data_IF_993616288680
#
_entry.id   IF_993616288680
#
_cell.length_a   1.000
_cell.length_b   1.000
_cell.length_c   1.000
_cell.angle_alpha   90.00
_cell.angle_beta   90.00
_cell.angle_gamma   90.00
#
_symmetry.space_group_name_H-M   'P 1'
#
loop_
_entity.id
_entity.type
_entity.pdbx_description
1 polymer ?
#
# COMPACT_ATOMS: atom_id res chain seq x y z
N UNK A 1 20.60 -18.50 -21.63
CA UNK A 1 20.69 -17.85 -20.42
C UNK A 1 19.50 -18.09 -19.70
N UNK A 2 20.33 -18.48 -18.82
CA UNK A 2 19.12 -18.69 -17.13
C UNK A 2 18.85 -17.64 -16.69
N UNK A 3 17.46 -17.45 -16.39
CA UNK A 3 16.99 -16.37 -15.18
C UNK A 3 16.82 -17.11 -14.07
N UNK A 4 17.54 -16.68 -12.83
CA UNK A 4 16.66 -17.61 -11.60
C UNK A 4 15.07 -16.85 -11.06
N UNK A 5 14.51 -16.48 -11.36
CA UNK A 5 12.84 -16.43 -11.19
C UNK A 5 12.22 -16.75 -11.88
N UNK A 6 11.26 -16.58 -11.22
CA UNK A 6 10.13 -17.31 -12.24
C UNK A 6 8.88 -15.90 -11.98
N UNK A 7 8.59 -15.35 -13.03
CA UNK A 7 7.37 -14.19 -13.17
C UNK A 7 6.25 -14.33 -14.14
N UNK A 8 5.32 -14.38 -14.19
CA UNK A 8 4.31 -14.20 -15.22
C UNK A 8 4.01 -12.67 -16.08
N UNK A 9 4.94 -13.22 -17.16
CA UNK A 9 4.88 -11.97 -18.14
C UNK A 9 6.67 -11.45 -17.91
N UNK A 10 7.54 -12.17 -17.40
CA UNK A 10 8.93 -11.78 -17.15
C UNK A 10 9.32 -10.76 -18.71
N UNK A 11 9.32 -9.59 -18.51
CA UNK A 11 9.59 -8.31 -20.06
C UNK A 11 11.38 -8.40 -20.38
N UNK A 12 12.23 -9.12 -19.20
CA UNK A 12 13.55 -9.78 -19.04
C UNK A 12 13.59 -11.07 -19.96
N UNK A 13 12.55 -12.14 -19.92
CA UNK A 13 12.64 -13.07 -20.84
C UNK A 13 12.44 -12.70 -21.83
N UNK A 14 10.98 -12.38 -22.31
CA UNK A 14 10.64 -11.84 -23.20
C UNK A 14 11.45 -11.17 -24.20
N UNK A 15 12.45 -10.15 -23.57
CA UNK A 15 13.23 -9.21 -24.33
C UNK A 15 14.77 -9.86 -24.81
N UNK A 16 15.15 -11.02 -23.99
CA UNK A 16 16.10 -12.41 -24.68
C UNK A 16 15.89 -12.57 -25.64
N UNK A 17 14.49 -13.73 -25.76
CA UNK A 17 14.00 -14.19 -26.58
C UNK A 17 13.84 -13.15 -27.85
N UNK A 18 13.57 -12.62 -27.99
CA UNK A 18 13.04 -11.20 -28.72
C UNK A 18 14.70 -11.09 -29.62
N UNK A 19 15.73 -10.88 -28.81
CA UNK A 19 17.10 -10.87 -29.03
C UNK A 19 17.27 -12.45 -29.77
N UNK A 20 16.85 -13.66 -29.95
CA UNK A 20 17.36 -14.62 -30.40
C UNK A 20 17.94 -15.67 -29.31
N UNK A 21 17.87 -15.20 -28.29
CA UNK A 21 18.13 -15.94 -27.07
C UNK A 21 17.31 -17.09 -26.53
N UNK A 22 17.52 -18.30 -26.49
CA UNK A 22 17.06 -19.52 -25.66
C UNK A 22 17.28 -19.33 -24.03
N UNK A 23 16.19 -18.97 -23.51
CA UNK A 23 15.81 -18.62 -21.82
C UNK A 23 15.29 -19.93 -21.18
N UNK A 24 16.01 -20.24 -19.92
CA UNK A 24 15.63 -21.32 -19.13
C UNK A 24 15.15 -20.41 -17.86
N UNK A 25 14.05 -20.29 -17.44
CA UNK A 25 13.51 -19.89 -16.09
C UNK A 25 13.34 -20.82 -14.86
N UNK A 26 13.99 -20.57 -13.67
CA UNK A 26 14.29 -21.48 -13.01
C UNK A 26 13.93 -20.69 -11.70
N UNK A 27 12.58 -21.40 -11.11
CA UNK A 27 12.37 -20.92 -9.61
C UNK A 27 13.49 -21.02 -8.73
N UNK A 28 14.66 -19.82 -8.07
CA UNK A 28 15.77 -20.20 -7.36
C UNK A 28 14.91 -20.05 -6.08
N UNK A 29 14.31 -19.21 -5.63
CA UNK A 29 13.51 -18.73 -4.72
C UNK A 29 12.48 -18.68 -4.86
N UNK A 30 11.54 -18.79 -3.76
CA UNK A 30 10.30 -18.52 -3.39
C UNK A 30 9.66 -17.60 -2.89
N UNK A 31 8.76 -16.66 -3.13
CA UNK A 31 7.79 -16.04 -1.76
C UNK A 31 6.98 -16.24 -1.27
N UNK A 32 7.36 -16.21 0.59
CA UNK A 32 5.99 -16.41 1.11
C UNK A 32 5.45 -15.62 1.83
N UNK A 33 3.86 -15.62 1.46
CA UNK A 33 3.17 -14.55 1.51
C UNK A 33 3.54 -14.17 3.39
N UNK A 34 3.20 -13.35 4.22
CA UNK A 34 3.47 -12.75 5.24
C UNK A 34 2.20 -13.21 6.06
N UNK A 35 1.99 -13.07 7.50
CA UNK A 35 0.80 -13.44 8.10
C UNK A 35 0.27 -12.17 8.31
N UNK A 36 -1.10 -12.18 7.66
CA UNK A 36 -2.01 -11.29 7.62
C UNK A 36 -2.22 -10.46 8.46
N UNK A 37 -3.01 -11.56 10.01
CA UNK A 37 -2.79 -10.41 11.23
C UNK A 37 -1.96 -9.44 11.66
N UNK A 38 -0.35 -9.99 11.54
CA UNK A 38 1.03 -9.57 11.73
C UNK A 38 0.88 -8.16 10.77
N UNK A 39 0.43 -8.04 9.60
CA UNK A 39 0.87 -6.60 8.78
C UNK A 39 -0.42 -6.04 9.46
N UNK A 40 -1.64 -6.26 8.90
CA UNK A 40 -3.22 -5.53 9.67
C UNK A 40 -2.59 -4.77 11.04
N UNK A 41 -2.06 -5.47 12.09
CA UNK A 41 -1.70 -4.92 13.49
C UNK A 41 -0.13 -3.90 13.42
N UNK A 42 0.92 -4.03 11.92
CA UNK A 42 1.78 -3.50 11.97
C UNK A 42 1.22 -2.09 11.23
N UNK A 43 0.72 -2.39 10.34
CA UNK A 43 -0.40 -1.28 9.43
C UNK A 43 -0.91 -0.19 10.68
N UNK A 44 -1.82 -0.51 12.04
CA UNK A 44 -2.55 0.09 12.67
C UNK A 44 -1.57 0.86 13.54
N UNK A 45 -0.36 0.24 13.54
CA UNK A 45 0.98 0.90 15.01
C UNK A 45 1.54 2.14 14.04
N UNK A 46 1.99 1.83 12.65
CA UNK A 46 2.48 2.64 11.31
C UNK A 46 1.23 3.93 12.00
N UNK A 47 0.35 3.76 11.58
CA UNK A 47 -0.81 4.85 11.25
C UNK A 47 -1.72 5.66 12.26
N UNK A 48 -1.05 4.67 13.56
CA UNK A 48 -1.16 5.21 14.97
C UNK A 48 0.13 6.03 15.95
N UNK A 49 1.31 6.07 14.65
CA UNK A 49 2.77 6.63 15.13
C UNK A 49 3.30 6.20 16.25
N UNK A 50 3.38 4.70 16.69
CA UNK A 50 3.65 4.05 17.74
C UNK A 50 4.75 3.70 17.73
N UNK A 51 5.53 4.23 16.62
CA UNK A 51 6.80 4.06 16.46
C UNK A 51 7.63 5.39 16.03
N UNK A 52 8.45 5.89 16.51
CA UNK A 52 9.61 7.18 15.73
C UNK A 52 10.24 7.10 14.78
N UNK A 53 10.62 5.83 14.21
CA UNK A 53 10.94 5.43 12.91
C UNK A 53 10.39 3.84 12.33
N UNK A 54 10.45 4.34 11.23
CA UNK A 54 9.94 3.03 10.13
C UNK A 54 11.45 2.88 9.14
N UNK A 55 12.06 1.60 9.51
CA UNK A 55 12.84 1.26 8.46
C UNK A 55 12.66 0.30 7.19
N UNK A 56 13.00 0.96 6.42
CA UNK A 56 12.41 0.46 4.71
C UNK A 56 13.38 -0.53 4.23
N UNK A 57 13.56 -1.74 4.47
CA UNK A 57 14.81 -1.99 3.40
C UNK A 57 14.50 -3.10 1.86
N UNK A 58 13.29 -2.86 1.44
CA UNK A 58 12.88 -3.55 0.28
C UNK A 58 11.71 -2.87 -0.32
N UNK A 59 11.84 -2.38 -1.60
CA UNK A 59 10.44 -1.82 -2.10
C UNK A 59 9.13 -2.97 -1.97
N UNK A 60 9.36 -4.11 -1.94
CA UNK A 60 8.07 -5.06 -1.90
C UNK A 60 7.63 -5.11 -0.42
N UNK A 61 8.52 -4.56 0.63
CA UNK A 61 7.83 -4.68 2.13
C UNK A 61 6.60 -3.28 1.76
N UNK A 62 7.12 -2.42 1.50
CA UNK A 62 6.28 -1.48 0.70
C UNK A 62 5.09 -1.64 -0.22
N UNK A 63 5.45 -2.54 -1.26
CA UNK A 63 4.19 -3.31 -1.78
C UNK A 63 3.30 -3.82 -1.22
N UNK A 64 4.04 -4.76 -0.46
CA UNK A 64 3.01 -5.32 0.39
C UNK A 64 2.05 -4.69 2.02
N UNK A 65 3.20 -3.76 2.68
CA UNK A 65 2.41 -3.45 3.66
C UNK A 65 0.70 -2.30 2.86
N UNK A 66 1.11 -1.36 1.35
CA UNK A 66 0.33 -0.44 1.21
C UNK A 66 -1.14 -0.82 1.12
N UNK A 67 -1.95 -2.21 1.18
CA UNK A 67 -2.98 -2.53 0.92
C UNK A 67 -3.63 -2.14 2.53
N UNK A 68 -2.74 -2.70 3.71
CA UNK A 68 -2.92 -2.44 4.83
C UNK A 68 -3.00 -0.72 5.29
N UNK A 69 -2.21 -0.14 5.09
CA UNK A 69 -1.94 1.04 5.55
C UNK A 69 -3.22 1.94 4.70
N UNK A 70 -3.95 1.63 3.44
CA UNK A 70 -4.58 2.27 3.21
C UNK A 70 -5.88 2.20 3.56
N UNK A 71 -6.06 1.05 4.34
CA UNK A 71 -7.37 0.18 4.36
C UNK A 71 -7.08 0.89 6.01
N UNK A 72 -6.26 1.07 6.46
CA UNK A 72 -6.31 1.28 8.14
C UNK A 72 -6.38 2.98 8.43
N UNK A 73 -6.44 3.73 7.30
CA UNK A 73 -6.45 4.95 7.07
C UNK A 73 -8.12 5.27 6.73
N UNK A 74 -8.35 4.54 5.51
CA UNK A 74 -9.41 4.57 5.34
C UNK A 74 -10.42 3.80 6.21
N UNK A 75 -10.54 3.60 7.30
CA UNK A 75 -11.00 3.70 8.49
C UNK A 75 -11.17 4.39 9.16
N UNK A 76 -11.60 5.49 9.23
CA UNK A 76 -10.86 6.48 10.03
C UNK A 76 -11.49 6.48 11.71
N UNK A 77 -11.05 7.59 12.40
CA UNK A 77 -10.84 7.25 13.97
C UNK A 77 -13.07 7.31 14.30
N UNK A 78 -13.48 5.81 14.41
CA UNK A 78 -14.47 5.30 15.00
C UNK A 78 -14.46 6.43 16.57
N UNK A 79 -14.37 7.51 16.85
CA UNK A 79 -14.34 8.10 18.17
C UNK A 79 -15.49 9.50 17.96
N UNK A 80 -16.61 8.59 18.35
CA UNK A 80 -17.41 9.71 18.81
C UNK A 80 -19.22 8.90 18.83
N UNK A 81 -19.65 8.63 20.40
CA UNK A 81 -20.77 7.95 20.17
C UNK A 81 -22.11 8.82 19.94
N UNK A 82 -23.08 7.88 19.64
CA UNK A 82 -24.62 8.78 19.43
C UNK A 82 -24.72 9.46 20.11
N UNK A 83 -25.23 10.93 19.42
CA UNK A 83 -25.97 11.79 19.99
C UNK A 83 -27.27 11.79 19.48
N UNK A 84 -28.68 11.39 20.05
CA UNK A 84 -30.02 11.52 19.61
C UNK A 84 -30.39 12.98 19.20
N UNK A 85 -30.56 13.52 18.31
CA UNK A 85 -31.39 14.30 17.93
C UNK A 85 -32.14 14.62 17.15
N UNK A 86 -33.36 13.78 17.16
CA UNK A 86 -34.93 14.12 16.10
C UNK A 86 -35.63 15.59 15.73
N UNK A 87 -35.91 15.86 14.86
CA UNK A 87 -36.33 15.26 13.59
C UNK A 87 -36.51 16.53 12.53
N UNK A 88 -37.58 16.33 11.66
CA UNK A 88 -37.56 16.16 9.92
C UNK A 88 -37.19 16.81 9.03
N UNK A 89 -37.05 17.03 8.02
CA UNK A 89 -37.65 18.05 6.90
C UNK A 89 -36.98 18.76 6.08
N UNK A 90 -36.41 18.54 4.53
CA UNK A 90 -36.29 18.67 2.77
C UNK A 90 -35.63 17.83 2.58
N UNK A 91 -36.20 17.28 1.26
CA UNK A 91 -35.21 16.56 0.18
C UNK A 91 -34.10 17.21 -0.26
N UNK A 92 -33.31 16.56 -0.52
CA UNK A 92 -32.57 16.32 -1.20
C UNK A 92 -31.21 15.16 -1.50
N UNK A 93 -32.37 13.96 -1.95
CA UNK A 93 -31.44 13.05 -2.31
C UNK A 93 -30.46 12.97 -3.29
N UNK A 94 -29.22 13.46 -2.67
CA UNK A 94 -28.21 13.03 -3.71
C UNK A 94 -26.83 12.28 -2.20
N UNK A 95 -26.59 11.44 -1.79
CA UNK A 95 -25.18 11.11 -1.60
C UNK A 95 -24.79 10.60 -3.08
N UNK A 96 -24.21 11.29 -3.61
CA UNK A 96 -22.81 10.88 -4.57
C UNK A 96 -22.54 9.23 -4.27
N UNK A 97 -23.06 8.69 -5.36
CA UNK A 97 -22.83 7.02 -5.31
C UNK A 97 -22.17 6.92 -6.04
N UNK A 98 -20.53 7.00 -5.71
CA UNK A 98 -19.25 6.93 -6.41
C UNK A 98 -18.15 7.94 -6.45
N UNK A 99 -17.38 8.27 -5.42
CA UNK A 99 -16.26 8.95 -5.44
C UNK A 99 -15.71 8.13 -6.39
N UNK A 100 -15.42 8.74 -7.34
CA UNK A 100 -14.55 8.16 -8.28
C UNK A 100 -13.18 7.70 -7.90
N UNK A 101 -13.02 6.44 -8.16
CA UNK A 101 -11.91 5.46 -7.13
C UNK A 101 -10.61 6.32 -7.32
N UNK A 102 -10.33 7.37 -8.47
CA UNK A 102 -9.38 7.76 -8.18
C UNK A 102 -9.18 8.89 -6.84
N UNK A 103 -10.39 9.43 -6.58
CA UNK A 103 -10.98 10.54 -5.81
C UNK A 103 -10.52 9.71 -4.35
N UNK A 104 -11.23 8.48 -3.87
CA UNK A 104 -10.79 8.36 -2.77
C UNK A 104 -9.83 7.49 -2.38
N UNK A 105 -8.85 6.72 -3.39
CA UNK A 105 -7.63 6.44 -3.35
C UNK A 105 -6.77 7.79 -2.57
N UNK A 106 -6.53 8.78 -3.99
CA UNK A 106 -5.64 10.15 -3.89
C UNK A 106 -5.82 10.46 -2.16
N UNK A 107 -7.45 10.52 -1.06
CA UNK A 107 -7.75 10.84 -0.02
C UNK A 107 -6.81 10.11 0.92
N UNK A 108 -7.20 8.66 0.88
CA UNK A 108 -6.44 7.29 1.36
C UNK A 108 -5.00 8.14 1.68
N UNK A 109 -4.08 8.08 0.49
CA UNK A 109 -2.90 8.72 0.32
C UNK A 109 -2.14 9.99 1.21
N UNK A 110 -3.27 10.65 0.93
CA UNK A 110 -3.24 12.33 1.76
C UNK A 110 -2.98 11.91 3.23
N UNK A 111 -4.34 11.32 3.87
CA UNK A 111 -4.45 10.64 5.09
C UNK A 111 -3.14 9.76 5.45
N UNK A 112 -2.82 9.09 5.01
CA UNK A 112 -1.76 8.22 5.25
C UNK A 112 -0.50 9.38 5.40
N UNK A 113 -0.30 9.74 4.24
CA UNK A 113 1.17 11.46 4.44
C UNK A 113 1.03 12.14 5.49
N UNK A 114 -0.31 12.33 6.30
CA UNK A 114 -0.76 12.83 7.33
C UNK A 114 -0.51 12.32 8.45
N UNK A 115 -0.59 11.19 8.51
CA UNK A 115 -0.35 9.95 9.49
C UNK A 115 0.73 9.71 9.82
N UNK A 116 1.81 9.83 8.65
CA UNK A 116 3.25 9.10 8.63
C UNK A 116 3.93 10.13 8.90
N UNK A 117 3.67 11.65 8.90
CA UNK A 117 4.10 13.10 8.92
C UNK A 117 5.09 12.98 9.89
N UNK A 118 4.68 12.55 11.39
CA UNK A 118 5.30 12.48 12.77
C UNK A 118 6.61 11.23 12.77
N UNK A 119 6.64 10.17 11.62
CA UNK A 119 7.44 9.48 11.94
C UNK A 119 8.45 9.50 10.71
N UNK A 120 9.64 9.29 11.20
CA UNK A 120 10.84 9.22 10.36
C UNK A 120 10.68 8.06 9.91
N UNK A 121 11.16 7.63 8.51
CA UNK A 121 11.48 6.73 7.63
C UNK A 121 12.94 6.70 6.57
N UNK A 122 13.42 5.65 7.08
CA UNK A 122 15.01 5.43 6.44
C UNK A 122 14.45 4.60 5.78
N UNK A 123 15.11 4.70 4.48
CA UNK A 123 14.86 3.75 2.78
C UNK A 123 16.19 3.13 2.53
N UNK A 124 16.41 1.64 2.30
CA UNK A 124 17.46 1.49 1.87
C UNK A 124 17.50 1.29 0.28
N UNK A 125 18.45 2.51 -0.69
CA UNK A 125 18.42 1.98 -2.00
C UNK A 125 16.90 2.80 -2.48
N UNK A 126 17.36 3.28 -3.86
CA UNK A 126 16.35 4.23 -4.61
C UNK A 126 14.84 3.71 -5.36
N UNK A 127 14.95 1.90 -5.18
CA UNK A 127 13.93 1.22 -5.84
C UNK A 127 12.80 1.61 -4.28
N UNK A 128 13.05 1.51 -3.09
CA UNK A 128 12.37 1.34 -1.81
C UNK A 128 12.05 3.18 -1.51
N UNK A 129 12.98 3.85 -2.03
CA UNK A 129 12.24 4.97 -1.78
C UNK A 129 10.99 5.39 -2.75
N UNK A 130 11.58 4.76 -3.80
CA UNK A 130 10.44 5.70 -4.88
C UNK A 130 8.84 4.71 -4.53
N UNK A 131 8.78 3.74 -3.82
CA UNK A 131 7.83 2.98 -4.15
C UNK A 131 7.09 3.64 -2.61
N UNK A 132 8.01 4.17 -1.50
CA UNK A 132 7.67 4.91 -0.36
C UNK A 132 6.64 6.44 -1.14
N UNK A 133 7.19 6.76 -1.55
CA UNK A 133 7.13 8.23 -1.73
C UNK A 133 5.37 8.08 -2.69
N UNK A 134 5.65 7.16 -3.65
CA UNK A 134 4.44 6.73 -4.44
C UNK A 134 3.16 6.43 -3.99
N UNK A 135 3.39 5.93 -2.53
CA UNK A 135 2.20 5.58 -1.68
C UNK A 135 1.93 6.82 -0.89
N UNK A 136 2.74 7.61 0.00
CA UNK A 136 2.37 8.54 0.35
C UNK A 136 2.29 9.95 -0.33
N UNK A 137 2.41 9.97 -1.54
CA UNK A 137 2.21 10.95 -2.63
C UNK A 137 3.81 12.13 -2.50
#
# INVERSE_FOLDING_TARGET
MLLPRLRERDRIASALERAGSQVLRVAVTRTVPGDTAVLEVTARRIVAGEAAWLVLTSARTVEVLAPYLLAEVGIGPTAGAPGHRDAPDASNADPDAAASPARAASSEQRQLATATSSMRVAVVGPATGRAWTGLTG
#
